data_IF_414620079801
#
_entry.id   IF_414620079801
#
_cell.length_a   1.000
_cell.length_b   1.000
_cell.length_c   1.000
_cell.angle_alpha   90.00
_cell.angle_beta   90.00
_cell.angle_gamma   90.00
#
_symmetry.space_group_name_H-M   'P 1'
#
loop_
_entity.id
_entity.type
_entity.pdbx_description
1 polymer ?
#
# COMPACT_ATOMS: atom_id res chain seq x y z
N UNK A 1 5.38 9.43 -7.01
CA UNK A 1 4.80 9.54 -6.16
C UNK A 1 3.05 9.52 -6.77
N UNK A 2 2.22 8.83 -6.21
CA UNK A 2 1.08 8.91 -6.26
C UNK A 2 -0.09 8.55 -5.09
N UNK A 3 -0.82 8.53 -5.11
CA UNK A 3 -2.17 8.26 -3.90
C UNK A 3 -2.58 6.66 -4.29
N UNK A 4 -2.80 6.61 -5.46
CA UNK A 4 -3.22 4.90 -6.09
C UNK A 4 -2.43 4.52 -7.21
N UNK A 5 -2.34 2.97 -6.69
CA UNK A 5 -1.86 1.98 -7.87
C UNK A 5 -2.75 0.59 -8.14
N UNK A 6 -3.35 1.33 -8.81
CA UNK A 6 -4.05 0.29 -9.74
C UNK A 6 -3.33 -1.01 -10.27
N UNK A 7 -2.79 -1.92 -10.02
CA UNK A 7 -2.08 -2.93 -9.97
C UNK A 7 -2.81 -3.97 -10.65
N UNK A 8 -4.05 -4.53 -10.52
CA UNK A 8 -4.76 -5.49 -10.57
C UNK A 8 -4.11 -6.87 -10.32
N UNK A 9 -4.28 -7.52 -11.23
CA UNK A 9 -3.43 -9.18 -11.09
C UNK A 9 -2.58 -9.37 -11.95
N UNK A 10 -1.14 -9.42 -11.37
CA UNK A 10 0.27 -9.58 -11.36
C UNK A 10 1.14 -10.70 -11.99
N UNK A 11 -0.06 -11.81 -11.85
CA UNK A 11 0.56 -12.91 -12.29
C UNK A 11 0.97 -13.22 -14.03
N UNK A 12 -0.06 -12.82 -14.57
CA UNK A 12 0.11 -12.66 -16.02
C UNK A 12 0.89 -11.57 -16.38
N UNK A 13 0.96 -10.74 -16.52
CA UNK A 13 1.85 -10.06 -16.33
C UNK A 13 3.48 -10.27 -15.92
N UNK A 14 3.86 -10.58 -14.84
CA UNK A 14 5.07 -10.92 -14.64
C UNK A 14 5.49 -12.37 -15.28
N UNK A 15 5.07 -13.16 -16.03
CA UNK A 15 4.97 -14.04 -16.41
C UNK A 15 5.63 -14.34 -17.86
N UNK A 16 4.81 -12.87 -18.28
CA UNK A 16 4.75 -13.07 -19.37
C UNK A 16 6.16 -11.77 -19.88
N UNK A 17 6.34 -10.91 -19.03
CA UNK A 17 7.21 -9.97 -18.87
C UNK A 17 8.89 -10.63 -18.74
N UNK A 18 9.07 -11.88 -17.97
CA UNK A 18 10.33 -13.04 -17.88
C UNK A 18 9.83 -13.74 -18.74
N UNK A 19 9.30 -14.24 -20.05
CA UNK A 19 9.73 -15.00 -21.02
C UNK A 19 9.22 -16.48 -20.15
N UNK A 20 8.37 -16.30 -19.08
CA UNK A 20 8.15 -17.69 -18.52
C UNK A 20 6.84 -18.45 -18.80
N UNK A 21 5.76 -17.72 -19.40
CA UNK A 21 4.27 -18.15 -19.33
C UNK A 21 4.32 -19.39 -19.93
N UNK A 22 4.73 -19.92 -20.94
CA UNK A 22 4.90 -21.20 -21.99
C UNK A 22 5.43 -22.43 -20.55
N UNK A 23 6.43 -22.07 -20.27
CA UNK A 23 6.83 -23.10 -19.14
C UNK A 23 5.93 -23.27 -18.35
N UNK A 24 5.50 -22.21 -17.48
CA UNK A 24 4.10 -22.56 -16.04
C UNK A 24 3.12 -23.08 -16.55
N UNK A 25 2.62 -22.79 -17.93
CA UNK A 25 1.68 -23.46 -18.68
C UNK A 25 1.88 -24.85 -18.95
N UNK A 26 2.92 -25.28 -19.31
CA UNK A 26 3.63 -26.61 -19.28
C UNK A 26 3.64 -27.80 -18.20
N UNK A 27 4.31 -27.33 -17.42
CA UNK A 27 4.58 -26.98 -16.04
C UNK A 27 2.67 -27.80 -15.02
N UNK A 28 1.88 -26.58 -15.57
CA UNK A 28 0.47 -26.79 -14.51
C UNK A 28 0.31 -27.86 -15.44
N UNK A 29 0.09 -28.24 -16.57
CA UNK A 29 -0.93 -28.87 -17.14
C UNK A 29 -0.39 -30.83 -16.73
N UNK A 30 1.11 -30.81 -16.26
CA UNK A 30 1.35 -31.98 -15.65
C UNK A 30 0.86 -32.63 -14.68
N UNK A 31 0.04 -31.33 -14.08
CA UNK A 31 -0.35 -31.53 -12.67
C UNK A 31 -2.03 -31.90 -12.47
N UNK A 32 -2.44 -31.29 -14.08
CA UNK A 32 -4.02 -31.57 -14.34
C UNK A 32 -4.72 -30.22 -14.20
N UNK A 33 -3.76 -28.51 -14.06
CA UNK A 33 -4.05 -27.58 -13.88
C UNK A 33 -4.00 -26.82 -14.93
N UNK A 34 -5.07 -25.93 -15.37
CA UNK A 34 -4.79 -24.72 -16.52
C UNK A 34 -4.42 -23.52 -16.22
N UNK A 35 -3.50 -22.70 -16.46
CA UNK A 35 -2.90 -21.91 -16.32
C UNK A 35 -3.69 -20.66 -16.08
N UNK A 36 -4.35 -20.69 -17.36
CA UNK A 36 -5.61 -19.86 -17.06
C UNK A 36 -6.67 -19.53 -15.84
N UNK A 37 -7.04 -20.68 -15.40
CA UNK A 37 -7.76 -21.08 -14.04
C UNK A 37 -7.27 -20.48 -13.31
N UNK A 38 -5.47 -20.70 -13.03
CA UNK A 38 -4.85 -19.64 -12.16
C UNK A 38 -4.96 -18.28 -11.90
N UNK A 39 -4.85 -17.90 -13.03
CA UNK A 39 -4.79 -16.31 -13.40
C UNK A 39 -6.37 -15.87 -12.51
N UNK A 40 -7.59 -16.61 -12.88
CA UNK A 40 -8.56 -16.33 -12.40
C UNK A 40 -8.92 -16.47 -10.88
N UNK A 41 -7.73 -17.52 -10.38
CA UNK A 41 -7.79 -17.33 -8.54
C UNK A 41 -7.57 -15.80 -8.07
N UNK A 42 -6.20 -15.27 -8.83
CA UNK A 42 -5.55 -14.38 -7.97
C UNK A 42 -6.84 -12.82 -8.01
N UNK A 43 -6.69 -12.31 -6.73
CA UNK A 43 -7.16 -11.37 -5.98
C UNK A 43 -6.67 -9.98 -6.88
N UNK A 44 -7.23 -9.14 -6.89
CA UNK A 44 -6.96 -7.72 -7.80
C UNK A 44 -6.31 -6.73 -6.59
N UNK A 45 -5.25 -6.25 -6.71
CA UNK A 45 -4.53 -5.52 -6.22
C UNK A 45 -5.18 -4.05 -6.22
N UNK A 46 -6.51 -4.03 -6.08
CA UNK A 46 -7.24 -2.63 -6.31
C UNK A 46 -7.08 -1.34 -5.34
N UNK A 47 -6.03 -0.87 -5.39
CA UNK A 47 -5.11 0.22 -4.66
C UNK A 47 -5.55 1.63 -5.34
N UNK A 48 -6.58 1.75 -6.23
CA UNK A 48 -7.12 3.06 -6.88
C UNK A 48 -8.11 2.77 -7.45
N UNK A 49 -8.56 3.65 -7.92
CA UNK A 49 -10.66 4.11 -8.51
C UNK A 49 -10.68 3.91 -9.82
N UNK A 50 -9.36 4.21 -10.77
CA UNK A 50 -9.44 4.13 -12.24
C UNK A 50 -8.45 4.54 -12.74
N UNK A 51 -8.67 6.10 -14.04
CA UNK A 51 -7.78 5.97 -14.60
C UNK A 51 -6.38 7.06 -13.65
N UNK A 52 -6.35 7.52 -12.74
CA UNK A 52 -5.05 8.49 -12.44
C UNK A 52 -4.56 6.69 -11.72
N UNK A 53 -4.87 5.69 -11.05
CA UNK A 53 -4.34 4.59 -10.76
C UNK A 53 -3.62 3.60 -11.62
N UNK A 54 -4.92 3.48 -12.84
CA UNK A 54 -3.96 2.53 -14.01
C UNK A 54 -3.23 2.95 -14.95
N UNK A 55 -2.85 4.29 -14.83
CA UNK A 55 -1.99 4.98 -15.69
C UNK A 55 -0.78 5.34 -14.54
N UNK A 56 -0.71 5.58 -13.44
CA UNK A 56 0.60 4.98 -12.64
C UNK A 56 1.22 3.79 -12.78
N UNK A 57 0.02 2.26 -13.04
CA UNK A 57 0.44 0.93 -12.90
C UNK A 57 1.40 0.81 -14.58
N UNK A 58 0.16 1.69 -15.16
CA UNK A 58 0.75 1.01 -16.55
C UNK A 58 2.24 2.02 -16.90
N UNK A 59 2.68 3.25 -16.11
CA UNK A 59 3.94 3.75 -15.81
C UNK A 59 5.33 3.35 -15.78
N UNK A 60 4.67 2.68 -14.38
CA UNK A 60 5.72 1.86 -13.93
C UNK A 60 6.45 0.67 -14.65
N UNK A 61 5.50 0.25 -15.28
CA UNK A 61 5.66 -1.40 -16.21
C UNK A 61 6.32 -0.74 -17.51
N UNK A 62 6.02 0.68 -18.30
CA UNK A 62 6.85 1.27 -19.59
C UNK A 62 8.26 1.37 -18.85
N UNK A 63 8.33 2.46 -18.09
CA UNK A 63 9.52 2.64 -17.24
C UNK A 63 10.21 1.29 -17.23
N UNK A 64 10.42 0.18 -16.66
CA UNK A 64 10.41 -0.82 -17.11
C UNK A 64 11.21 -1.84 -17.74
N UNK A 65 9.92 -1.84 -18.52
CA UNK A 65 10.34 -2.20 -20.56
C UNK A 65 11.53 -1.10 -21.25
N UNK A 66 11.57 -0.18 -20.77
CA UNK A 66 12.41 0.81 -20.92
C UNK A 66 13.30 0.94 -21.05
N UNK A 67 14.28 -0.25 -19.83
CA UNK A 67 15.19 0.21 -19.23
C UNK A 67 15.42 1.36 -18.60
N UNK A 68 14.41 1.80 -17.89
CA UNK A 68 14.86 3.36 -17.24
C UNK A 68 14.30 3.40 -15.30
N UNK A 69 15.70 3.70 -15.04
CA UNK A 69 15.56 3.20 -13.66
C UNK A 69 14.37 4.04 -13.33
N UNK A 70 13.20 3.29 -11.95
CA UNK A 70 12.05 3.97 -11.81
C UNK A 70 11.63 3.20 -10.12
N UNK A 71 11.01 4.27 -9.34
CA UNK A 71 10.46 3.86 -8.01
C UNK A 71 9.05 4.56 -7.90
N UNK A 72 8.08 3.60 -7.85
CA UNK A 72 6.82 3.78 -7.73
C UNK A 72 6.88 4.62 -5.91
N UNK A 73 6.48 5.26 -5.50
CA UNK A 73 5.98 5.61 -3.82
C UNK A 73 4.15 5.38 -3.62
N UNK A 74 3.59 4.93 -3.02
CA UNK A 74 2.21 5.16 -2.45
C UNK A 74 2.08 4.74 -1.34
N UNK A 75 0.68 4.35 -0.86
CA UNK A 75 0.29 4.18 0.23
C UNK A 75 -0.05 2.91 0.40
N UNK A 76 -0.01 1.63 1.10
CA UNK A 76 -0.38 0.00 1.24
C UNK A 76 -1.77 0.38 1.97
N UNK A 77 -2.46 0.67 1.43
CA UNK A 77 -4.37 0.29 2.08
C UNK A 77 -4.48 -0.81 2.55
N UNK A 78 -4.74 -0.97 3.95
CA UNK A 78 -5.33 -2.39 4.57
C UNK A 78 -6.69 -2.88 3.57
N UNK A 79 -7.24 -2.26 3.11
CA UNK A 79 -8.38 -2.08 2.21
C UNK A 79 -8.49 -1.59 1.03
N UNK A 80 -8.73 -2.33 -0.50
CA UNK A 80 -8.42 -2.26 -1.69
C UNK A 80 -9.61 -1.03 -1.70
N UNK A 81 -9.99 -0.32 -2.86
CA UNK A 81 -11.70 0.14 -3.41
C UNK A 81 -12.03 -0.36 -2.91
N UNK A 82 -13.70 0.16 -2.58
CA UNK A 82 -14.34 -0.94 -1.79
C UNK A 82 -15.03 -1.89 -2.69
N UNK A 83 -15.27 -3.20 -2.47
CA UNK A 83 -16.37 -4.04 -3.67
C UNK A 83 -18.00 -3.45 -3.72
N UNK A 84 -18.23 -3.60 -4.75
CA UNK A 84 -19.71 -3.35 -5.05
C UNK A 84 -20.45 -4.32 -5.29
N UNK A 85 -21.87 -4.57 -4.69
CA UNK A 85 -22.55 -5.49 -4.33
C UNK A 85 -24.00 -4.61 -4.87
N UNK A 86 -24.62 -5.49 -5.76
CA UNK A 86 -26.03 -5.02 -5.83
C UNK A 86 -27.09 -5.55 -4.90
N UNK A 87 -27.62 -4.74 -3.80
CA UNK A 87 -28.62 -4.97 -3.01
C UNK A 87 -29.74 -4.75 -3.08
N UNK A 88 -31.37 -5.09 -3.63
CA UNK A 88 -32.98 -4.84 -3.55
C UNK A 88 -32.39 -3.84 -4.60
N UNK A 89 -32.01 -3.96 -5.30
CA UNK A 89 -31.65 -2.98 -6.90
C UNK A 89 -30.62 -1.99 -6.76
N UNK A 90 -30.13 -1.62 -5.25
CA UNK A 90 -29.11 -0.81 -5.49
C UNK A 90 -27.50 -0.98 -5.45
N UNK A 91 -26.70 -0.28 -5.80
CA UNK A 91 -25.21 -0.40 -5.43
C UNK A 91 -24.61 -0.28 -3.92
N UNK A 92 -24.68 -1.53 -2.95
CA UNK A 92 -23.82 -1.01 -1.93
C UNK A 92 -22.51 -1.49 -2.15
N UNK A 93 -21.74 -0.86 -0.94
CA UNK A 93 -19.89 -0.32 -1.10
C UNK A 93 -19.67 -1.76 -0.08
N UNK A 94 -19.07 -2.12 -0.01
CA UNK A 94 -18.37 -3.39 0.84
C UNK A 94 -17.12 -3.15 0.90
N UNK A 95 -16.26 -4.12 2.12
CA UNK A 95 -14.64 -3.48 2.65
C UNK A 95 -14.37 -4.64 1.34
N UNK A 96 -12.87 -4.22 0.56
CA UNK A 96 -12.33 -4.79 -0.03
C UNK A 96 -11.11 -5.48 0.70
N UNK A 97 -11.73 -6.90 0.80
CA UNK A 97 -10.29 -7.73 1.37
C UNK A 97 -9.34 -8.41 0.97
N UNK A 98 -8.71 -7.47 0.12
CA UNK A 98 -7.81 -8.04 -0.77
C UNK A 98 -6.40 -8.68 -0.01
N UNK A 99 -5.45 -8.03 1.34
CA UNK A 99 -4.85 -8.78 1.51
C UNK A 99 -5.27 -10.48 2.28
N UNK A 100 -6.43 -10.72 2.30
CA UNK A 100 -7.31 -11.86 2.94
C UNK A 100 -6.80 -13.47 3.10
N UNK A 101 -6.19 -13.35 1.54
CA UNK A 101 -4.94 -14.64 1.82
C UNK A 101 -3.61 -14.29 1.47
N UNK A 102 -3.17 -13.35 1.89
CA UNK A 102 -1.81 -12.62 1.81
C UNK A 102 -1.89 -12.09 0.49
N UNK A 103 -0.34 -11.70 0.20
CA UNK A 103 0.06 -10.76 -1.23
C UNK A 103 1.51 -11.34 -1.30
N UNK A 104 1.75 -12.15 -2.52
CA UNK A 104 2.84 -13.07 -2.20
C UNK A 104 4.02 -11.82 -3.29
N UNK A 105 2.96 -10.92 -3.84
CA UNK A 105 4.02 -10.07 -4.63
C UNK A 105 4.79 -9.21 -4.01
N UNK A 106 4.58 -9.06 -2.57
CA UNK A 106 4.98 -8.16 -1.70
C UNK A 106 5.83 -8.74 -0.87
N UNK A 107 7.10 -8.01 -0.24
CA UNK A 107 8.23 -7.88 0.81
C UNK A 107 8.32 -7.14 1.46
N UNK A 108 7.42 -7.15 2.68
CA UNK A 108 7.95 -6.15 3.66
C UNK A 108 9.45 -6.06 4.18
N UNK A 109 9.38 -4.80 4.39
CA UNK A 109 10.96 -4.09 4.86
C UNK A 109 11.08 -3.57 5.80
N UNK A 110 11.10 -4.79 7.05
CA UNK A 110 11.13 -3.93 8.21
C UNK A 110 12.25 -2.86 8.71
N UNK A 111 13.79 -3.41 8.06
CA UNK A 111 14.75 -2.39 7.72
C UNK A 111 14.89 -0.81 7.28
N UNK A 112 13.11 -0.80 6.75
CA UNK A 112 13.24 0.78 5.71
C UNK A 112 12.08 1.23 6.35
N UNK A 113 12.48 1.31 7.37
CA UNK A 113 11.12 2.71 8.26
C UNK A 113 11.73 4.18 8.25
N UNK A 114 10.73 4.81 8.70
CA UNK A 114 10.97 6.37 8.58
C UNK A 114 10.07 7.00 9.81
N UNK A 115 10.11 7.75 10.47
CA UNK A 115 9.32 8.39 11.65
C UNK A 115 8.52 9.77 10.85
N UNK A 116 7.48 9.41 10.94
CA UNK A 116 6.86 10.74 10.32
C UNK A 116 5.97 11.38 11.49
N UNK A 117 6.04 12.39 11.57
CA UNK A 117 5.57 13.35 12.49
C UNK A 117 4.70 14.45 11.97
N UNK A 118 3.36 14.17 12.76
CA UNK A 118 2.04 15.39 12.65
C UNK A 118 1.44 16.16 13.52
N UNK A 119 1.46 17.38 13.26
CA UNK A 119 0.67 18.56 13.96
C UNK A 119 2.38 18.72 14.99
N UNK A 120 1.99 19.23 16.08
CA UNK A 120 3.22 20.09 17.15
C UNK A 120 3.40 21.36 16.07
N UNK A 121 4.90 22.09 16.64
CA UNK A 121 5.06 23.50 16.35
C UNK A 121 6.35 23.33 15.64
N UNK A 122 6.54 24.34 15.24
CA UNK A 122 8.44 24.63 15.22
C UNK A 122 9.17 26.14 15.31
N UNK A 123 10.06 26.25 15.91
CA UNK A 123 10.87 27.53 15.73
C UNK A 123 11.87 27.78 14.64
N UNK A 124 11.54 28.90 14.32
CA UNK A 124 12.82 29.14 13.19
C UNK A 124 14.09 29.28 13.66
N UNK A 125 14.68 29.39 14.82
CA UNK A 125 15.59 29.19 15.59
C UNK A 125 16.36 27.73 15.54
N UNK A 126 16.62 27.32 14.14
CA UNK A 126 17.48 26.16 14.54
C UNK A 126 18.75 26.18 14.32
N UNK A 127 19.73 25.28 14.60
CA UNK A 127 21.57 25.41 14.54
C UNK A 127 21.83 26.06 13.69
N UNK A 128 21.35 25.79 12.73
CA UNK A 128 21.64 27.02 11.15
C UNK A 128 20.45 27.73 10.51
N UNK A 129 20.75 28.53 9.80
CA UNK A 129 20.15 29.87 9.23
C UNK A 129 19.62 29.12 7.84
N UNK A 130 17.52 28.93 8.35
CA UNK A 130 16.57 28.52 7.49
C UNK A 130 16.23 26.95 8.11
N UNK A 131 17.20 26.57 9.28
CA UNK A 131 16.50 25.39 9.93
C UNK A 131 15.21 25.62 10.70
N UNK A 132 14.47 24.89 10.57
CA UNK A 132 13.25 25.08 11.82
C UNK A 132 13.70 23.65 12.69
N UNK A 133 13.09 23.68 13.66
CA UNK A 133 13.23 22.97 15.06
C UNK A 133 11.58 22.29 15.17
N UNK A 134 11.56 21.33 14.75
CA UNK A 134 10.06 20.68 14.77
C UNK A 134 10.01 20.17 16.24
N UNK A 135 8.93 20.47 17.14
CA UNK A 135 8.60 19.70 18.62
C UNK A 135 7.13 19.53 18.51
N UNK A 136 7.17 18.56 19.88
CA UNK A 136 5.92 18.43 20.10
C UNK A 136 4.82 17.23 18.77
N UNK A 137 3.72 16.94 18.53
CA UNK A 137 3.02 16.10 17.69
C UNK A 137 3.34 14.82 18.37
N UNK A 138 2.21 14.44 16.84
CA UNK A 138 2.32 12.80 17.13
C UNK A 138 3.34 11.72 16.37
N UNK A 139 3.71 11.13 16.64
CA UNK A 139 5.05 10.75 15.82
C UNK A 139 4.46 8.99 15.14
N UNK A 140 4.41 8.49 13.85
CA UNK A 140 3.82 7.19 13.25
C UNK A 140 5.31 6.72 12.55
N UNK A 141 5.37 5.39 12.32
CA UNK A 141 6.56 5.18 11.74
C UNK A 141 5.96 4.38 10.40
N UNK A 142 6.43 5.17 9.32
CA UNK A 142 6.05 4.80 8.44
C UNK A 142 7.18 3.39 7.71
N UNK A 143 6.64 2.20 7.32
CA UNK A 143 7.51 0.92 7.00
C UNK A 143 6.87 0.85 5.54
N UNK A 144 8.03 0.19 5.18
CA UNK A 144 8.15 0.08 4.32
C UNK A 144 7.15 -1.26 3.30
N UNK A 145 6.77 -1.68 2.24
CA UNK A 145 6.28 -2.90 1.32
C UNK A 145 6.63 -2.83 -0.10
N UNK A 146 7.76 -3.22 -0.65
CA UNK A 146 8.15 -3.20 -1.84
C UNK A 146 7.72 -4.56 -3.02
N UNK A 147 7.32 -4.50 -4.25
CA UNK A 147 6.75 -4.86 -5.18
C UNK A 147 7.73 -5.29 -6.34
N UNK A 148 8.33 -6.17 -6.84
CA UNK A 148 9.34 -5.76 -7.46
C UNK A 148 8.37 -5.43 -9.36
N UNK A 149 8.28 -5.00 -10.33
CA UNK A 149 7.97 -5.05 -11.47
C UNK A 149 9.08 -4.78 -12.51
N UNK A 150 8.92 -5.92 -13.15
CA UNK A 150 9.68 -6.64 -14.25
C UNK A 150 9.29 -6.08 -15.27
N UNK A 151 10.67 -5.78 -16.22
CA UNK A 151 10.13 -4.98 -17.52
C UNK A 151 10.31 -6.02 -18.11
N UNK A 152 9.03 -5.79 -20.03
CA UNK A 152 9.28 -6.65 -20.78
C UNK A 152 10.82 -7.04 -21.50
N UNK A 153 10.77 -8.29 -21.55
CA UNK A 153 12.25 -8.72 -22.46
C UNK A 153 13.36 -7.98 -22.07
N UNK A 154 13.84 -7.44 -20.81
CA UNK A 154 15.11 -6.90 -19.78
C UNK A 154 15.36 -7.44 -18.50
N UNK A 155 16.53 -7.05 -18.39
CA UNK A 155 16.93 -7.41 -17.01
C UNK A 155 16.20 -6.25 -15.87
N UNK A 156 15.82 -4.94 -16.36
CA UNK A 156 15.38 -4.31 -15.60
C UNK A 156 14.58 -4.55 -14.74
N UNK A 157 14.47 -4.38 -13.29
CA UNK A 157 13.46 -4.57 -12.79
C UNK A 157 13.38 -3.64 -11.58
N UNK A 158 12.16 -2.93 -11.43
CA UNK A 158 11.59 -1.64 -10.63
C UNK A 158 10.84 -2.05 -10.08
N UNK A 159 10.45 -0.83 -9.12
CA UNK A 159 10.18 -1.12 -7.27
C UNK A 159 8.78 0.01 -7.55
N UNK A 160 8.17 -0.73 -6.69
CA UNK A 160 6.57 -0.07 -6.26
C UNK A 160 6.95 -0.41 -4.92
N UNK A 161 6.89 0.71 -4.08
CA UNK A 161 7.43 0.72 -2.50
C UNK A 161 5.79 1.67 -1.96
N UNK A 162 5.03 0.64 -1.45
CA UNK A 162 3.63 1.06 -0.68
C UNK A 162 3.98 1.39 0.75
N UNK A 163 3.99 2.39 1.42
CA UNK A 163 4.09 3.02 2.69
C UNK A 163 3.07 2.41 3.76
N UNK A 164 3.17 1.57 4.47
CA UNK A 164 2.04 1.00 5.96
C UNK A 164 2.43 2.27 7.33
N UNK A 165 1.40 2.50 7.48
CA UNK A 165 1.55 3.55 9.12
C UNK A 165 1.40 2.18 10.55
N UNK A 166 2.98 2.57 10.76
CA UNK A 166 2.51 2.13 12.38
C UNK A 166 2.39 2.58 13.69
N UNK A 167 2.39 2.49 14.84
CA UNK A 167 2.11 2.80 15.42
C UNK A 167 4.07 3.71 16.20
N UNK A 168 4.21 4.67 16.43
CA UNK A 168 5.67 5.20 16.88
C UNK A 168 6.50 5.07 17.87
N UNK A 169 5.12 4.21 19.00
CA UNK A 169 5.95 3.74 20.07
C UNK A 169 6.04 2.24 20.11
N UNK A 170 6.66 1.82 21.14
CA UNK A 170 6.29 0.44 20.96
C UNK A 170 5.08 0.08 22.02
N UNK A 171 4.66 -1.23 21.78
CA UNK A 171 3.03 -1.12 22.85
C UNK A 171 3.46 -1.25 24.11
N UNK A 172 2.92 0.25 24.84
CA UNK A 172 2.59 0.08 26.39
C UNK A 172 2.42 -0.45 27.05
N UNK A 173 3.38 -1.64 27.61
CA UNK A 173 3.59 -2.60 28.65
C UNK A 173 2.84 -1.99 30.04
N UNK A 174 3.08 -1.18 30.54
CA UNK A 174 2.86 -0.06 31.82
C UNK A 174 0.76 0.39 31.50
N UNK A 175 0.58 1.00 30.33
CA UNK A 175 -0.71 0.87 30.36
C UNK A 175 -1.12 -0.12 30.50
N UNK A 176 -0.95 -1.40 29.35
CA UNK A 176 -1.21 -2.54 29.81
C UNK A 176 -1.66 -3.18 31.00
N UNK A 177 -0.64 -3.11 31.82
CA UNK A 177 -0.54 -3.99 33.00
C UNK A 177 -1.68 -2.92 34.26
N UNK A 178 -1.34 -1.83 34.45
CA UNK A 178 -2.73 -1.09 34.67
C UNK A 178 -4.11 -0.90 34.42
N UNK A 179 -4.32 -2.07 33.78
CA UNK A 179 -5.43 -2.09 33.29
C UNK A 179 -6.29 -1.20 32.49
N UNK A 180 -5.35 -0.11 31.41
CA UNK A 180 -5.66 0.84 30.64
C UNK A 180 -5.66 0.25 29.23
N UNK A 181 -6.36 -0.63 29.15
CA UNK A 181 -6.32 -1.52 27.54
C UNK A 181 -6.89 -0.05 26.61
N UNK A 182 -7.55 0.13 26.78
CA UNK A 182 -8.43 1.05 25.38
C UNK A 182 -7.67 2.24 25.18
N UNK A 183 -6.96 2.85 25.93
CA UNK A 183 -5.49 3.84 25.72
C UNK A 183 -4.12 2.91 25.08
N UNK A 184 -3.81 1.86 25.37
CA UNK A 184 -3.20 1.60 24.81
C UNK A 184 -3.25 0.92 23.01
N UNK A 185 -4.68 0.26 23.26
CA UNK A 185 -5.13 0.03 21.67
C UNK A 185 -5.36 1.32 20.56
N UNK A 186 -6.02 2.80 21.64
CA UNK A 186 -6.42 3.47 20.97
C UNK A 186 -5.33 4.35 19.86
N UNK A 187 -3.96 4.60 20.85
CA UNK A 187 -2.74 5.00 20.07
C UNK A 187 -2.32 3.86 18.73
N UNK A 188 -2.45 2.80 18.44
CA UNK A 188 -2.10 2.08 17.59
C UNK A 188 -3.10 2.01 16.76
N UNK A 189 -4.49 2.23 17.04
CA UNK A 189 -5.63 2.57 16.03
C UNK A 189 -5.36 3.77 15.39
N UNK A 190 -5.17 4.84 15.80
CA UNK A 190 -4.75 6.30 15.18
C UNK A 190 -3.71 6.18 13.84
N UNK A 191 -2.55 5.43 14.46
CA UNK A 191 -2.13 5.26 13.61
C UNK A 191 -1.86 4.03 12.42
N UNK A 192 -2.87 3.30 12.46
CA UNK A 192 -2.97 2.33 11.25
C UNK A 192 -4.32 3.05 10.79
N UNK A 193 -5.05 3.85 11.31
CA UNK A 193 -6.19 4.47 10.38
C UNK A 193 -5.63 5.32 8.83
N UNK A 194 -4.66 5.74 8.93
CA UNK A 194 -3.85 6.46 8.04
C UNK A 194 -3.83 5.79 6.71
N UNK A 195 -3.55 4.41 6.96
CA UNK A 195 -3.34 3.67 5.51
C UNK A 195 -4.41 2.49 5.50
N UNK A 196 -5.73 2.88 6.22
CA UNK A 196 -6.67 1.63 6.36
C UNK A 196 -7.28 1.37 4.92
N UNK A 197 -8.14 3.26 4.80
CA UNK A 197 -8.93 3.32 3.25
C UNK A 197 -8.04 4.30 2.45
N UNK A 198 -7.96 4.21 1.19
CA UNK A 198 -8.29 5.26 -0.12
C UNK A 198 -9.54 5.98 0.20
N UNK A 199 -9.49 7.62 -0.24
CA UNK A 199 -10.08 8.66 0.12
C UNK A 199 -11.67 8.63 1.13
N UNK A 200 -10.73 8.41 2.38
CA UNK A 200 -12.12 8.75 3.62
C UNK A 200 -13.09 9.43 3.25
N UNK A 201 -14.26 9.51 4.06
CA UNK A 201 -15.16 10.81 3.51
C UNK A 201 -14.39 11.81 4.50
N UNK A 202 -14.54 13.11 3.75
CA UNK A 202 -14.15 14.17 4.68
C UNK A 202 -15.12 14.93 4.41
N UNK A 203 -16.28 15.11 4.70
CA UNK A 203 -17.41 15.77 5.51
C UNK A 203 -17.41 16.05 6.86
N UNK A 204 -16.33 15.11 7.69
CA UNK A 204 -16.55 15.73 8.78
C UNK A 204 -14.98 15.94 8.88
N UNK A 205 -14.62 17.09 10.53
CA UNK A 205 -13.51 17.08 10.42
C UNK A 205 -12.33 16.28 10.80
N UNK A 206 -12.62 14.86 11.13
CA UNK A 206 -11.58 14.02 11.80
C UNK A 206 -11.14 13.12 9.73
N UNK A 207 -12.54 13.19 9.08
CA UNK A 207 -12.28 12.73 7.62
C UNK A 207 -11.21 13.64 6.80
N UNK A 208 -11.12 14.97 7.07
CA UNK A 208 -10.38 16.02 6.22
C UNK A 208 -8.86 15.81 6.78
N UNK A 209 -8.83 15.38 8.23
CA UNK A 209 -7.54 15.18 9.12
C UNK A 209 -6.82 14.39 8.64
N UNK A 210 -7.53 12.80 8.47
CA UNK A 210 -7.17 12.00 7.75
C UNK A 210 -7.00 11.83 6.34
N UNK A 211 -6.95 12.06 5.56
CA UNK A 211 -7.08 12.44 4.28
C UNK A 211 -6.03 13.62 4.26
N UNK A 212 -5.73 14.51 5.00
CA UNK A 212 -4.27 15.41 5.26
C UNK A 212 -2.82 14.72 5.74
N UNK A 213 -3.19 13.70 5.89
CA UNK A 213 -1.87 12.91 6.51
C UNK A 213 -1.93 11.45 5.94
N UNK A 214 -2.59 11.38 4.89
CA UNK A 214 -2.10 10.53 4.00
C UNK A 214 -1.62 11.42 2.86
#
# INVERSE_FOLDING_TARGET
MSLEFLMGRMLQNSLVNIDMEAKYKDALMHIGCKLEDVYEEETDQALGNGGLGRLAACFLDSLATLDIPAMGYGIRYDYGIFRQEIKDGYQVEMPDYWLSKGNPWEIERPDVTYPVRFFGSFTKSGPAPGVANWYGGETVIAMAYDTPIPGFNTYNTNRLRLWRSRPGNEFDLQKFNNAEYDKSIMERQRAEYITSVLYPNDSTWEGKELRLKQ
#
